data_IF_374333951521
#
_entry.id   IF_374333951521
#
_cell.length_a   1.000
_cell.length_b   1.000
_cell.length_c   1.000
_cell.angle_alpha   90.00
_cell.angle_beta   90.00
_cell.angle_gamma   90.00
#
_symmetry.space_group_name_H-M   'P 1'
#
loop_
_entity.id
_entity.type
_entity.pdbx_description
1 polymer ?
#
# COMPACT_ATOMS: atom_id res chain seq x y z
N UNK A 1 38.81 8.81 4.85
CA UNK A 1 40.02 8.42 4.91
C UNK A 1 40.38 7.81 3.00
N UNK A 2 39.56 7.61 2.32
CA UNK A 2 39.92 7.12 0.84
C UNK A 2 40.16 8.80 0.44
N UNK A 3 39.48 9.36 0.44
CA UNK A 3 39.31 11.27 -0.27
C UNK A 3 40.39 12.13 0.23
N UNK A 4 40.63 11.83 1.37
CA UNK A 4 42.02 12.19 1.92
C UNK A 4 43.50 11.37 1.49
N UNK A 5 43.63 10.11 0.99
CA UNK A 5 44.67 9.57 0.77
C UNK A 5 45.04 10.01 -0.44
N UNK A 6 43.92 9.98 -1.45
CA UNK A 6 43.48 10.60 -3.06
C UNK A 6 44.41 12.24 -3.00
N UNK A 7 43.79 13.42 -2.47
CA UNK A 7 43.86 14.26 -2.16
C UNK A 7 45.62 14.72 -1.76
N UNK A 8 46.09 13.74 -0.58
CA UNK A 8 47.49 13.59 -0.42
C UNK A 8 48.53 12.95 -1.35
N UNK A 9 48.04 12.03 -2.20
CA UNK A 9 48.99 11.50 -3.38
C UNK A 9 49.45 12.44 -4.25
N UNK A 10 47.83 13.37 -4.89
CA UNK A 10 47.95 14.43 -5.55
C UNK A 10 48.95 15.42 -5.41
N UNK A 11 48.68 15.71 -4.15
CA UNK A 11 50.16 16.88 -3.24
C UNK A 11 51.15 16.14 -3.65
N UNK A 12 51.56 15.35 -3.62
CA UNK A 12 52.86 14.24 -3.80
C UNK A 12 53.13 14.40 -4.94
N UNK A 13 52.61 14.42 -5.97
CA UNK A 13 52.76 14.25 -7.43
C UNK A 13 52.62 15.38 -8.11
N UNK A 14 52.82 16.45 -7.31
CA UNK A 14 52.60 18.22 -7.30
C UNK A 14 54.39 18.32 -6.84
N UNK A 15 54.66 17.73 -5.56
CA UNK A 15 55.77 18.23 -4.90
C UNK A 15 57.00 17.32 -5.71
N UNK A 16 56.62 16.10 -6.38
CA UNK A 16 57.36 15.83 -6.92
C UNK A 16 58.01 16.16 -7.81
N UNK A 17 56.90 16.98 -8.77
CA UNK A 17 56.93 17.97 -10.01
C UNK A 17 57.84 19.03 -9.73
N UNK A 18 57.70 19.36 -8.82
CA UNK A 18 58.41 20.83 -8.81
C UNK A 18 59.86 20.65 -8.18
N UNK A 19 59.83 19.36 -7.30
CA UNK A 19 61.61 19.21 -7.24
C UNK A 19 62.38 18.40 -8.06
N UNK A 20 61.49 17.49 -9.36
CA UNK A 20 62.33 17.02 -10.26
C UNK A 20 62.89 17.59 -11.42
N UNK A 21 61.60 19.63 -11.41
CA UNK A 21 62.11 20.24 -12.33
C UNK A 21 63.03 21.25 -11.84
N UNK A 22 63.29 21.28 -10.35
CA UNK A 22 64.51 22.45 -10.03
C UNK A 22 65.05 21.66 -9.80
N UNK A 23 65.81 19.76 -9.41
CA UNK A 23 66.81 19.35 -9.86
C UNK A 23 67.32 19.79 -11.65
N UNK A 24 66.53 19.13 -12.43
CA UNK A 24 66.72 19.62 -14.08
C UNK A 24 67.59 21.25 -14.30
N UNK A 25 67.04 22.12 -13.71
CA UNK A 25 66.98 23.43 -13.53
C UNK A 25 68.08 23.50 -12.61
N UNK A 26 68.74 23.36 -11.69
CA UNK A 26 70.09 22.94 -10.90
C UNK A 26 71.34 22.82 -12.14
N UNK A 27 70.66 21.26 -12.33
CA UNK A 27 71.86 20.88 -13.02
C UNK A 27 71.78 21.62 -14.54
N UNK A 28 71.32 22.38 -15.33
CA UNK A 28 71.08 23.18 -16.28
C UNK A 28 72.50 23.77 -15.98
N UNK A 29 72.50 24.41 -14.85
CA UNK A 29 72.96 25.73 -14.79
C UNK A 29 74.74 25.59 -14.51
N UNK A 30 74.91 24.19 -13.53
CA UNK A 30 75.84 23.83 -13.34
C UNK A 30 76.43 22.74 -14.65
N UNK A 31 75.79 22.86 -15.77
CA UNK A 31 76.38 22.28 -16.85
C UNK A 31 76.47 23.68 -17.71
N UNK A 32 76.28 24.57 -17.56
CA UNK A 32 76.20 26.12 -18.37
C UNK A 32 77.61 26.56 -17.82
N UNK A 33 77.84 26.60 -16.40
CA UNK A 33 79.22 27.27 -15.87
C UNK A 33 80.68 26.29 -16.05
N UNK A 34 80.23 25.43 -16.32
CA UNK A 34 81.55 23.95 -16.60
C UNK A 34 81.81 24.48 -18.08
N UNK A 35 80.93 24.70 -19.24
CA UNK A 35 80.92 24.69 -20.54
C UNK A 35 81.91 26.11 -20.56
N UNK A 36 81.37 27.01 -19.90
CA UNK A 36 81.98 28.50 -19.95
C UNK A 36 83.83 28.21 -19.41
N UNK A 37 83.39 28.14 -18.21
CA UNK A 37 85.03 27.62 -17.76
C UNK A 37 86.21 26.96 -19.01
N UNK A 38 85.58 26.01 -19.52
CA UNK A 38 86.75 25.30 -20.05
C UNK A 38 86.19 25.73 -21.26
N UNK A 39 85.61 26.80 -22.22
CA UNK A 39 85.70 27.74 -23.08
C UNK A 39 86.81 28.57 -23.20
N UNK A 40 86.36 29.35 -22.18
CA UNK A 40 88.03 29.93 -21.39
C UNK A 40 89.31 29.70 -21.43
N UNK A 41 89.45 28.61 -20.74
CA UNK A 41 90.55 27.95 -20.47
C UNK A 41 90.90 27.18 -22.23
N UNK A 42 90.24 26.85 -22.87
CA UNK A 42 90.66 26.34 -24.03
C UNK A 42 90.52 27.49 -25.25
N UNK A 43 90.54 28.85 -25.23
CA UNK A 43 90.67 29.65 -25.86
C UNK A 43 92.21 29.97 -25.25
N UNK A 44 92.32 30.25 -23.81
CA UNK A 44 93.65 31.05 -23.14
C UNK A 44 94.61 30.36 -23.45
N UNK A 45 94.12 28.37 -23.66
CA UNK A 45 95.89 28.01 -24.10
C UNK A 45 96.45 27.79 -25.66
N UNK A 46 95.72 28.71 -26.18
CA UNK A 46 95.32 29.29 -27.92
C UNK A 46 96.32 28.11 -28.93
N UNK A 47 95.60 26.68 -28.54
CA UNK A 47 95.57 25.79 -29.59
C UNK A 47 95.28 25.05 -30.73
N UNK A 48 94.39 25.94 -30.26
CA UNK A 48 92.80 25.96 -31.54
C UNK A 48 92.84 27.53 -31.90
N UNK A 49 92.45 27.97 -33.24
CA UNK A 49 91.36 28.78 -33.30
C UNK A 49 90.38 29.58 -32.66
N UNK A 50 89.46 30.36 -32.24
CA UNK A 50 88.41 30.66 -30.96
C UNK A 50 87.39 30.12 -32.24
N UNK A 51 87.44 30.19 -33.22
CA UNK A 51 86.45 29.45 -34.16
C UNK A 51 86.56 27.80 -33.84
N UNK A 52 86.83 27.28 -34.05
CA UNK A 52 87.47 25.96 -33.35
C UNK A 52 86.44 25.60 -32.01
N UNK A 53 87.26 25.90 -30.99
CA UNK A 53 87.08 26.30 -29.93
C UNK A 53 85.63 26.39 -29.43
N UNK A 54 85.11 27.38 -29.93
CA UNK A 54 83.36 27.62 -30.10
C UNK A 54 82.83 26.49 -30.76
N UNK A 55 82.73 25.81 -31.75
CA UNK A 55 82.64 25.03 -32.41
C UNK A 55 82.37 24.01 -32.15
N UNK A 56 83.73 23.17 -31.07
CA UNK A 56 83.35 22.37 -29.98
C UNK A 56 82.66 22.12 -28.97
N UNK A 57 82.92 23.73 -28.38
CA UNK A 57 82.07 23.75 -27.32
C UNK A 57 80.64 23.71 -27.60
N UNK A 58 80.03 23.74 -28.86
CA UNK A 58 78.38 24.17 -29.64
C UNK A 58 78.03 22.70 -29.80
N UNK A 59 78.74 21.35 -30.19
CA UNK A 59 79.02 20.42 -30.38
C UNK A 59 78.88 19.67 -29.34
N UNK A 60 79.55 19.90 -27.86
CA UNK A 60 79.11 19.21 -26.93
C UNK A 60 77.97 19.64 -25.80
N UNK A 61 77.60 21.12 -25.94
CA UNK A 61 76.74 21.73 -25.73
C UNK A 61 75.19 20.86 -26.22
N UNK A 62 75.29 21.16 -27.57
CA UNK A 62 73.91 20.57 -28.07
C UNK A 62 73.92 18.98 -27.69
N UNK A 63 74.54 18.10 -27.47
CA UNK A 63 74.20 16.73 -27.14
C UNK A 63 74.35 16.62 -25.71
N UNK A 64 74.58 17.59 -24.90
CA UNK A 64 74.43 17.92 -23.47
C UNK A 64 72.86 17.96 -23.39
N UNK A 65 72.75 19.16 -24.27
CA UNK A 65 71.07 19.94 -24.30
C UNK A 65 70.01 18.74 -24.79
N UNK A 66 70.43 17.90 -26.06
CA UNK A 66 69.87 16.34 -26.36
C UNK A 66 69.29 15.63 -24.78
N UNK A 67 70.36 15.54 -24.13
CA UNK A 67 70.11 14.54 -22.76
C UNK A 67 69.11 15.07 -21.91
N UNK A 68 69.47 16.62 -21.68
CA UNK A 68 68.60 17.57 -20.91
C UNK A 68 67.31 17.22 -21.47
N UNK A 69 66.48 17.57 -22.63
CA UNK A 69 65.40 16.92 -22.94
C UNK A 69 64.94 15.90 -23.28
N UNK A 70 65.34 14.78 -23.37
CA UNK A 70 65.46 13.67 -22.85
C UNK A 70 64.63 13.52 -21.88
N UNK A 71 65.48 13.76 -20.56
CA UNK A 71 65.52 13.72 -19.16
C UNK A 71 64.07 14.80 -19.11
N UNK A 72 64.00 15.53 -19.40
CA UNK A 72 62.81 16.39 -19.06
C UNK A 72 61.42 15.61 -19.60
N UNK A 73 61.65 15.16 -20.48
CA UNK A 73 60.63 14.39 -21.23
C UNK A 73 59.95 12.78 -20.85
N UNK A 74 61.01 12.45 -19.77
CA UNK A 74 61.37 11.38 -19.01
C UNK A 74 60.30 11.55 -17.79
N UNK A 75 60.72 13.02 -16.93
CA UNK A 75 60.59 13.12 -16.26
C UNK A 75 58.42 13.61 -16.46
N UNK A 76 58.49 13.91 -17.30
CA UNK A 76 56.67 14.38 -18.22
C UNK A 76 56.16 13.13 -18.21
N UNK A 77 56.54 12.47 -18.58
CA UNK A 77 56.18 10.79 -18.99
C UNK A 77 55.73 9.97 -17.67
N UNK A 78 56.93 9.87 -16.55
CA UNK A 78 56.54 9.50 -15.61
C UNK A 78 55.54 10.11 -14.31
N UNK A 79 55.08 11.59 -14.77
CA UNK A 79 54.23 12.39 -14.13
C UNK A 79 52.71 11.93 -15.04
N UNK A 80 53.01 11.92 -16.42
CA UNK A 80 51.99 11.08 -16.74
C UNK A 80 51.19 10.13 -16.46
N UNK A 81 51.88 9.26 -16.45
CA UNK A 81 51.58 7.68 -15.94
C UNK A 81 51.03 7.73 -14.21
N UNK A 82 51.97 8.05 -13.40
CA UNK A 82 51.58 8.44 -12.14
C UNK A 82 50.34 8.91 -11.97
N UNK A 83 49.88 10.28 -12.66
CA UNK A 83 48.25 10.70 -12.68
C UNK A 83 47.06 9.89 -13.15
N UNK A 84 47.68 9.33 -14.56
CA UNK A 84 46.43 8.12 -15.07
C UNK A 84 46.22 6.85 -14.28
N UNK A 85 47.33 6.68 -13.30
CA UNK A 85 47.04 5.58 -12.92
C UNK A 85 46.30 5.95 -11.44
N UNK A 86 46.49 6.81 -10.94
CA UNK A 86 45.37 8.11 -9.85
C UNK A 86 44.23 7.91 -9.88
N UNK A 87 44.09 8.62 -11.52
CA UNK A 87 42.80 8.75 -11.96
C UNK A 87 42.22 7.14 -12.24
N UNK A 88 42.90 6.40 -12.72
CA UNK A 88 42.38 4.79 -12.83
C UNK A 88 41.68 4.95 -11.45
N UNK A 89 42.51 4.51 -10.27
CA UNK A 89 41.66 3.79 -9.08
C UNK A 89 40.79 5.00 -8.57
N UNK A 90 40.79 6.04 -8.76
CA UNK A 90 39.96 6.98 -8.43
C UNK A 90 38.54 6.52 -8.95
N UNK A 91 38.22 6.31 -10.10
CA UNK A 91 37.03 5.93 -11.31
C UNK A 91 36.99 4.35 -10.61
N UNK A 92 37.32 3.70 -9.98
CA UNK A 92 37.41 2.29 -9.26
C UNK A 92 36.83 2.28 -8.33
N UNK A 93 37.11 3.22 -7.45
CA UNK A 93 36.51 3.44 -6.17
C UNK A 93 35.14 4.08 -6.03
N UNK A 94 35.08 4.71 -7.25
CA UNK A 94 33.64 5.70 -7.64
C UNK A 94 32.78 4.42 -8.09
N UNK A 95 32.89 3.57 -9.06
CA UNK A 95 32.14 3.44 -9.21
C UNK A 95 31.75 1.94 -7.81
N UNK A 96 33.15 1.04 -7.34
CA UNK A 96 32.57 0.32 -6.05
C UNK A 96 31.78 0.96 -5.52
N UNK A 97 31.68 2.35 -4.94
CA UNK A 97 31.23 3.38 -3.88
C UNK A 97 29.81 3.28 -4.73
N UNK A 98 29.60 3.57 -5.71
CA UNK A 98 27.73 3.45 -6.55
C UNK A 98 27.29 2.04 -6.33
N UNK A 99 27.82 1.22 -6.67
CA UNK A 99 27.72 -0.53 -6.55
C UNK A 99 27.28 -1.02 -4.89
N UNK A 100 28.23 -0.13 -4.24
CA UNK A 100 27.81 -0.54 -3.20
C UNK A 100 26.29 0.63 -2.04
N UNK A 101 26.19 1.73 -2.64
CA UNK A 101 25.18 2.78 -2.65
C UNK A 101 23.71 1.62 -3.16
N UNK A 102 23.86 1.45 -4.48
CA UNK A 102 22.94 0.64 -4.96
C UNK A 102 22.15 0.13 -4.15
N UNK A 103 23.53 -1.17 -3.96
CA UNK A 103 23.04 -2.58 -2.91
C UNK A 103 22.68 -2.16 -1.70
N UNK A 104 22.94 -1.47 -0.77
CA UNK A 104 22.46 -0.94 0.26
C UNK A 104 20.67 -0.11 0.02
N UNK A 105 20.78 0.39 -1.00
CA UNK A 105 19.19 1.13 -1.15
C UNK A 105 17.96 0.24 -1.61
N UNK A 106 18.77 -0.47 -2.28
CA UNK A 106 18.01 -2.01 -3.04
C UNK A 106 17.64 -3.18 -1.62
N UNK A 107 18.40 -2.74 -0.76
CA UNK A 107 18.21 -3.93 0.69
C UNK A 107 16.76 -2.76 1.28
N UNK A 108 17.10 -1.78 1.43
CA UNK A 108 16.42 -0.59 2.19
C UNK A 108 14.89 -0.72 1.52
N UNK A 109 14.88 0.10 0.31
CA UNK A 109 13.55 -0.56 -0.44
C UNK A 109 12.94 -1.69 -0.14
N UNK A 110 13.63 -3.09 -0.69
CA UNK A 110 12.60 -4.12 -0.12
C UNK A 110 12.64 -4.25 1.25
N UNK A 111 13.15 -3.94 2.25
CA UNK A 111 12.76 -3.94 3.48
C UNK A 111 11.93 -2.82 3.87
N UNK A 112 11.62 -2.14 2.82
CA UNK A 112 10.07 -0.97 3.26
C UNK A 112 8.83 -1.61 2.47
N UNK A 113 9.56 -2.68 1.63
CA UNK A 113 8.41 -2.68 1.28
C UNK A 113 7.48 -4.14 2.20
N UNK A 114 8.38 -5.16 2.27
CA UNK A 114 8.25 -6.14 3.10
C UNK A 114 7.60 -5.87 4.31
N UNK A 115 8.07 -4.70 5.14
CA UNK A 115 7.50 -4.42 6.30
C UNK A 115 6.08 -3.77 5.85
N UNK A 116 5.65 -3.50 4.83
CA UNK A 116 4.56 -2.91 4.18
C UNK A 116 4.08 -3.72 3.99
N UNK A 117 4.02 -5.26 3.48
CA UNK A 117 3.07 -6.69 3.29
C UNK A 117 3.06 -7.07 4.62
N UNK A 118 3.93 -6.98 5.41
CA UNK A 118 3.19 -7.54 7.21
C UNK A 118 2.67 -7.15 7.58
N UNK A 119 2.40 -5.61 7.62
CA UNK A 119 1.39 -4.53 7.90
C UNK A 119 0.17 -5.37 7.68
N UNK A 120 -0.20 -4.90 5.85
CA UNK A 120 -1.10 -4.98 5.22
C UNK A 120 -1.54 -6.95 5.37
N UNK A 121 -1.06 -7.72 5.42
CA UNK A 121 -1.16 -9.13 5.90
C UNK A 121 -1.96 -9.12 7.35
N UNK A 122 -1.46 -8.31 8.50
CA UNK A 122 -1.68 -8.43 9.68
C UNK A 122 -3.51 -7.62 9.88
N UNK A 123 -2.94 -6.75 8.79
CA UNK A 123 -4.67 -5.56 8.69
C UNK A 123 -5.37 -6.76 8.09
N UNK A 124 -5.60 -7.21 7.06
CA UNK A 124 -6.37 -8.20 6.46
C UNK A 124 -7.12 -9.70 7.26
N UNK A 125 -6.04 -9.97 8.39
CA UNK A 125 -6.20 -10.73 9.18
C UNK A 125 -6.98 -10.35 10.16
N UNK A 126 -7.37 -9.32 10.57
CA UNK A 126 -7.97 -8.79 11.86
C UNK A 126 -10.15 -8.96 11.56
N UNK A 127 -10.04 -9.92 12.22
CA UNK A 127 -11.76 -10.15 11.91
C UNK A 127 -12.34 -9.13 13.38
N UNK A 128 -13.38 -8.17 13.08
CA UNK A 128 -14.44 -7.19 14.07
C UNK A 128 -14.63 -8.52 15.06
N UNK A 129 -14.32 -8.24 16.52
CA UNK A 129 -14.60 -8.52 17.52
C UNK A 129 -16.34 -8.11 17.53
N UNK A 130 -16.37 -7.29 17.14
CA UNK A 130 -18.12 -6.68 17.26
C UNK A 130 -19.01 -7.64 16.52
N UNK A 131 -18.59 -8.57 16.08
CA UNK A 131 -19.35 -9.91 15.23
C UNK A 131 -20.24 -10.86 16.48
N UNK A 132 -19.83 -10.90 17.45
CA UNK A 132 -20.35 -11.97 18.13
C UNK A 132 -21.50 -11.18 18.70
N UNK A 133 -21.64 -10.13 19.20
CA UNK A 133 -22.64 -9.48 20.02
C UNK A 133 -23.79 -9.24 18.56
N UNK A 134 -23.79 -9.32 17.62
CA UNK A 134 -24.43 -9.00 16.43
C UNK A 134 -25.00 -10.05 16.18
N UNK A 135 -24.13 -11.29 16.27
CA UNK A 135 -24.97 -12.55 15.90
C UNK A 135 -25.78 -12.95 17.25
N UNK A 136 -25.97 -12.21 18.79
CA UNK A 136 -26.41 -13.26 19.41
C UNK A 136 -28.06 -12.12 19.28
N UNK A 137 -27.81 -10.71 18.63
CA UNK A 137 -29.11 -10.18 18.59
C UNK A 137 -29.69 -10.69 17.09
N UNK A 138 -29.22 -11.51 16.68
CA UNK A 138 -29.88 -11.79 15.16
C UNK A 138 -30.53 -13.08 15.71
N UNK A 139 -29.86 -14.01 16.15
CA UNK A 139 -30.23 -14.98 16.98
C UNK A 139 -31.96 -14.91 17.67
N UNK A 140 -31.74 -13.62 18.94
CA UNK A 140 -32.92 -13.53 19.36
C UNK A 140 -33.89 -13.00 18.58
N UNK A 141 -33.54 -11.99 17.08
CA UNK A 141 -34.74 -12.01 16.79
C UNK A 141 -35.28 -12.91 15.80
N UNK A 142 -34.37 -13.70 15.20
CA UNK A 142 -34.67 -14.94 14.50
C UNK A 142 -35.94 -15.82 15.41
N UNK A 143 -35.63 -15.63 16.74
CA UNK A 143 -36.51 -16.56 17.35
C UNK A 143 -38.20 -15.64 17.91
N UNK A 144 -37.47 -14.62 17.63
CA UNK A 144 -38.67 -13.94 18.39
C UNK A 144 -39.70 -14.23 17.12
N UNK A 145 -39.37 -14.01 15.79
CA UNK A 145 -39.55 -14.54 14.30
C UNK A 145 -40.04 -15.73 14.37
N UNK A 146 -40.03 -16.95 14.71
CA UNK A 146 -40.46 -17.76 15.13
C UNK A 146 -41.18 -18.15 15.80
N UNK A 147 -40.98 -17.72 16.89
CA UNK A 147 -42.49 -17.50 18.19
C UNK A 147 -43.59 -16.90 17.68
N UNK A 148 -43.51 -15.64 16.75
CA UNK A 148 -44.84 -15.17 16.32
C UNK A 148 -45.27 -16.33 14.75
N UNK A 149 -44.12 -16.56 14.08
CA UNK A 149 -44.90 -17.55 13.11
C UNK A 149 -45.82 -19.37 13.75
N UNK A 150 -45.03 -19.19 14.82
CA UNK A 150 -45.65 -20.48 15.36
C UNK A 150 -47.15 -20.29 15.80
N UNK A 151 -47.03 -19.16 16.57
CA UNK A 151 -48.81 -18.48 16.89
C UNK A 151 -49.69 -18.94 15.43
N UNK A 152 -49.51 -17.98 14.28
CA UNK A 152 -49.98 -18.38 13.19
C UNK A 152 -50.42 -19.96 13.13
N UNK A 153 -49.56 -20.89 13.49
CA UNK A 153 -50.27 -22.85 13.49
C UNK A 153 -51.33 -23.19 14.08
N UNK A 154 -51.37 -22.20 15.22
CA UNK A 154 -52.65 -22.13 16.09
C UNK A 154 -53.94 -21.53 16.27
N UNK A 155 -53.69 -20.65 15.12
CA UNK A 155 -55.07 -19.78 14.67
C UNK A 155 -55.93 -21.16 13.88
N UNK A 156 -57.04 -21.69 14.23
CA UNK A 156 -58.13 -22.27 13.26
C UNK A 156 -59.15 -21.91 14.34
N UNK A 157 -60.16 -21.96 13.38
CA UNK A 157 -61.74 -22.06 14.19
C UNK A 157 -61.64 -23.28 15.39
N UNK A 158 -62.29 -22.92 16.23
CA UNK A 158 -63.04 -21.85 16.74
C UNK A 158 -62.36 -20.01 17.64
N UNK A 159 -61.09 -20.12 17.20
CA UNK A 159 -60.11 -19.50 17.88
C UNK A 159 -59.44 -18.43 17.43
N UNK A 160 -59.73 -18.21 15.38
CA UNK A 160 -59.46 -17.50 14.56
C UNK A 160 -60.48 -16.53 14.77
N UNK A 161 -60.03 -14.95 15.15
CA UNK A 161 -60.53 -13.14 14.73
C UNK A 161 -60.07 -12.79 13.88
N UNK A 162 -60.46 -11.79 12.76
CA UNK A 162 -59.82 -10.82 12.42
C UNK A 162 -59.07 -10.03 12.87
N UNK A 163 -59.78 -9.17 14.31
CA UNK A 163 -58.10 -8.76 15.44
C UNK A 163 -57.15 -9.94 15.20
N UNK A 164 -57.50 -11.02 15.87
CA UNK A 164 -56.04 -11.67 16.21
C UNK A 164 -55.47 -11.82 14.71
N UNK A 165 -55.59 -12.12 13.37
CA UNK A 165 -55.16 -11.56 12.41
C UNK A 165 -54.33 -10.62 12.39
N UNK A 166 -54.83 -9.56 12.32
CA UNK A 166 -54.23 -8.35 12.17
C UNK A 166 -53.33 -8.26 13.46
N UNK A 167 -53.37 -8.64 14.21
CA UNK A 167 -52.15 -8.41 15.76
C UNK A 167 -51.09 -8.96 15.44
N UNK A 168 -51.21 -10.46 14.59
CA UNK A 168 -50.00 -10.85 14.74
C UNK A 168 -48.99 -10.67 13.32
N UNK A 169 -50.02 -10.17 12.39
CA UNK A 169 -49.42 -9.90 11.40
C UNK A 169 -48.62 -8.10 11.60
N UNK A 170 -48.89 -7.35 12.29
CA UNK A 170 -48.23 -6.34 13.22
C UNK A 170 -47.14 -6.64 13.63
N UNK A 171 -47.52 -7.84 14.32
CA UNK A 171 -46.05 -7.97 15.19
C UNK A 171 -44.91 -8.60 14.33
N UNK A 172 -45.67 -9.81 13.21
CA UNK A 172 -44.74 -10.09 12.28
C UNK A 172 -43.70 -8.76 11.47
N UNK A 173 -44.73 -7.95 10.96
CA UNK A 173 -44.32 -7.17 10.73
C UNK A 173 -43.01 -5.95 11.12
N UNK A 174 -43.59 -5.72 12.85
CA UNK A 174 -42.83 -4.79 13.42
C UNK A 174 -40.98 -5.97 13.78
N UNK A 175 -41.58 -7.11 13.95
CA UNK A 175 -40.14 -8.47 14.30
C UNK A 175 -39.31 -8.05 12.98
N UNK A 176 -39.92 -8.29 11.45
CA UNK A 176 -39.43 -7.71 10.61
C UNK A 176 -38.42 -6.75 10.05
N UNK A 177 -39.31 -5.93 10.46
CA UNK A 177 -38.58 -4.06 10.28
C UNK A 177 -37.16 -4.24 11.59
N UNK A 178 -37.79 -4.95 12.29
CA UNK A 178 -36.52 -4.70 13.48
C UNK A 178 -34.71 -5.75 12.71
N UNK A 179 -35.58 -6.66 12.67
CA UNK A 179 -34.22 -7.53 11.39
C UNK A 179 -33.32 -6.69 10.38
N UNK A 180 -34.28 -5.81 9.58
CA UNK A 180 -34.18 -4.88 8.57
C UNK A 180 -33.23 -4.21 9.36
N UNK A 181 -33.44 -3.17 10.38
CA UNK A 181 -32.82 -2.10 10.61
C UNK A 181 -31.47 -2.60 11.22
N UNK A 182 -31.36 -3.66 12.51
CA UNK A 182 -30.39 -4.40 12.55
C UNK A 182 -29.26 -4.93 11.18
N UNK A 183 -29.56 -5.31 10.22
CA UNK A 183 -28.86 -5.53 9.11
C UNK A 183 -28.57 -4.65 8.37
N UNK A 184 -29.43 -3.21 8.28
CA UNK A 184 -28.82 -2.07 8.10
C UNK A 184 -27.64 -1.08 8.97
N UNK A 185 -27.93 -1.29 10.53
CA UNK A 185 -26.73 -1.16 11.25
C UNK A 185 -25.63 -1.94 11.18
N UNK A 186 -25.35 -3.25 10.97
CA UNK A 186 -24.28 -4.11 10.39
C UNK A 186 -23.82 -3.35 9.21
N UNK A 187 -24.35 -3.61 8.60
CA UNK A 187 -23.75 -3.34 7.04
C UNK A 187 -23.18 -1.75 7.72
N UNK A 188 -23.30 -0.58 7.77
CA UNK A 188 -23.07 0.51 8.08
C UNK A 188 -21.47 0.30 9.07
N UNK A 189 -22.04 -0.26 10.14
CA UNK A 189 -20.73 -0.63 10.94
C UNK A 189 -18.81 -1.34 10.11
N UNK A 190 -19.60 -2.39 9.62
CA UNK A 190 -18.53 -3.30 8.59
C UNK A 190 -18.13 -2.25 7.41
N UNK A 191 -18.96 -1.81 6.82
CA UNK A 191 -18.82 -0.26 5.81
C UNK A 191 -17.51 0.63 6.63
N UNK A 192 -18.17 0.94 8.00
CA UNK A 192 -16.72 1.90 8.45
C UNK A 192 -15.64 1.33 9.00
N UNK A 193 -15.90 -0.07 9.47
CA UNK A 193 -14.37 -0.71 9.76
C UNK A 193 -13.61 -0.83 8.50
N UNK A 194 -14.08 -1.22 7.35
CA UNK A 194 -13.45 -1.46 6.22
C UNK A 194 -12.87 -0.26 5.66
N UNK A 195 -13.71 0.92 6.12
CA UNK A 195 -13.17 2.62 5.58
C UNK A 195 -12.01 2.95 6.47
N UNK A 196 -11.87 2.08 7.52
CA UNK A 196 -10.54 2.58 8.69
C UNK A 196 -9.39 1.57 8.34
N UNK A 197 -9.56 0.25 7.81
CA UNK A 197 -9.01 -0.42 7.24
C UNK A 197 -7.88 0.04 6.07
N UNK A 198 -8.86 0.23 4.86
CA UNK A 198 -8.33 0.84 3.71
C UNK A 198 -7.47 2.62 4.11
N UNK A 199 -8.08 3.42 5.20
CA UNK A 199 -6.95 4.32 5.63
C UNK A 199 -5.69 3.99 6.01
N UNK A 200 -6.21 3.47 7.23
CA UNK A 200 -4.50 2.83 7.92
C UNK A 200 -3.94 2.23 6.75
N UNK A 201 -4.06 1.68 5.83
CA UNK A 201 -3.25 1.18 4.60
C UNK A 201 -2.45 2.19 4.06
N UNK A 202 -3.55 2.96 3.41
CA UNK A 202 -3.05 4.04 2.64
C UNK A 202 -2.03 5.51 3.78
N UNK A 203 -2.39 5.06 4.88
CA UNK A 203 -1.26 6.03 5.49
C UNK A 203 -0.12 5.20 6.05
N UNK A 204 0.29 3.91 5.97
CA UNK A 204 1.26 3.42 6.10
C UNK A 204 1.89 3.06 4.80
N UNK A 205 1.17 3.32 3.57
CA UNK A 205 1.74 3.47 2.34
C UNK A 205 2.44 4.64 2.24
N UNK A 206 1.95 5.88 2.92
CA UNK A 206 2.38 7.53 2.74
C UNK A 206 4.09 7.24 3.51
N UNK A 207 4.18 6.44 4.85
CA UNK A 207 4.74 6.35 5.53
C UNK A 207 6.30 6.11 4.45
N UNK A 208 5.99 4.80 3.63
CA UNK A 208 6.37 4.10 2.83
C UNK A 208 7.18 4.76 2.01
N UNK A 209 6.58 5.86 1.30
CA UNK A 209 6.74 6.73 0.34
C UNK A 209 7.58 7.83 1.08
N UNK A 210 7.04 8.72 1.99
CA UNK A 210 8.18 9.06 3.01
C UNK A 210 9.94 8.71 3.08
N UNK A 211 9.62 7.35 3.69
CA UNK A 211 11.03 6.59 4.17
C UNK A 211 12.06 6.57 3.04
N UNK A 212 11.03 6.00 1.51
CA UNK A 212 11.72 6.17 -0.10
C UNK A 212 12.46 7.68 -0.43
N UNK A 213 11.47 8.44 -0.16
CA UNK A 213 12.04 9.83 -0.09
C UNK A 213 13.24 9.85 0.36
N UNK A 214 13.54 9.61 1.52
CA UNK A 214 14.72 10.05 2.70
C UNK A 214 15.85 8.77 2.06
N UNK A 215 15.97 7.94 1.15
CA UNK A 215 17.08 7.63 0.68
C UNK A 215 17.82 7.93 -0.74
N UNK A 216 17.45 8.87 -0.80
CA UNK A 216 17.56 10.10 -2.09
C UNK A 216 17.60 9.89 -3.54
N UNK A 217 16.31 9.19 -3.18
CA UNK A 217 15.77 8.69 -4.51
C UNK A 217 14.87 9.81 -5.22
N UNK A 218 15.30 9.80 -6.61
CA UNK A 218 14.05 10.33 -7.60
C UNK A 218 12.37 10.20 -7.63
N UNK A 219 11.61 10.93 -7.41
CA UNK A 219 10.31 11.31 -7.71
C UNK A 219 9.82 10.08 -8.24
N UNK A 220 10.38 9.89 -9.57
CA UNK A 220 9.97 8.66 -10.84
C UNK A 220 10.23 7.32 -10.01
N UNK A 221 11.40 7.42 -9.45
CA UNK A 221 12.01 6.14 -8.66
C UNK A 221 11.07 5.30 -7.38
N UNK A 222 10.45 6.39 -6.47
CA UNK A 222 9.95 6.13 -5.77
C UNK A 222 8.68 5.47 -6.46
N UNK A 223 7.97 6.34 -7.58
CA UNK A 223 6.53 5.87 -7.86
C UNK A 223 6.65 4.59 -8.62
N UNK A 224 7.76 4.20 -9.58
CA UNK A 224 8.09 2.90 -9.86
C UNK A 224 8.17 1.84 -8.75
N UNK A 225 8.00 2.35 -7.52
CA UNK A 225 8.10 1.20 -6.78
C UNK A 225 6.91 1.06 -5.93
N UNK A 226 6.17 2.23 -5.74
CA UNK A 226 5.04 2.57 -4.86
C UNK A 226 3.74 1.93 -6.36
N UNK A 227 3.91 2.68 -7.43
CA UNK A 227 3.13 2.12 -8.39
C UNK A 227 2.36 0.63 -8.42
N UNK A 228 3.73 -0.40 -8.54
CA UNK A 228 3.08 -1.50 -8.80
C UNK A 228 3.58 -2.59 -7.88
N UNK A 229 3.97 -1.79 -6.82
CA UNK A 229 3.72 -2.75 -5.45
C UNK A 229 3.49 -2.96 -4.32
N UNK A 230 2.96 -1.93 -4.00
CA UNK A 230 1.77 -1.22 -3.45
C UNK A 230 0.32 -0.59 -3.20
N UNK A 231 0.33 0.05 -4.51
CA UNK A 231 -1.21 0.49 -4.86
C UNK A 231 -2.04 -0.74 -5.30
N UNK A 232 -1.69 -1.40 -6.13
CA UNK A 232 -2.24 -2.94 -6.52
C UNK A 232 -3.01 -3.59 -5.34
N UNK A 233 -2.18 -3.60 -3.73
CA UNK A 233 -2.54 -4.72 -3.38
C UNK A 233 -3.87 -3.80 -2.22
N UNK A 234 -3.55 -2.57 -2.10
CA UNK A 234 -5.18 -1.67 -1.25
C UNK A 234 -6.25 -1.76 -2.17
N UNK A 235 -5.70 -1.21 -3.99
CA UNK A 235 -7.26 -1.16 -4.56
C UNK A 235 -7.64 -2.74 -4.76
N UNK A 236 -7.12 -3.69 -4.83
CA UNK A 236 -7.50 -5.13 -5.06
C UNK A 236 -8.38 -5.18 -3.64
N UNK A 237 -7.71 -4.70 -2.51
CA UNK A 237 -8.62 -5.37 -1.11
C UNK A 237 -9.87 -4.05 -0.94
N UNK A 238 -9.68 -2.95 -1.52
CA UNK A 238 -10.93 -2.42 -1.18
C UNK A 238 -11.95 -2.56 -2.41
N UNK A 239 -11.59 -3.05 -3.75
CA UNK A 239 -12.36 -3.69 -4.93
C UNK A 239 -13.22 -4.88 -4.25
N UNK A 240 -12.21 -5.54 -3.78
CA UNK A 240 -12.92 -6.77 -2.93
C UNK A 240 -14.12 -6.25 -1.92
N UNK A 241 -13.68 -5.67 -1.55
CA UNK A 241 -14.58 -5.08 -0.19
C UNK A 241 -15.59 -4.53 -0.39
N UNK A 242 -15.75 -3.67 -1.77
CA UNK A 242 -16.45 -3.48 -2.36
C UNK A 242 -17.62 -4.32 -2.94
N UNK A 243 -17.18 -5.04 -3.72
CA UNK A 243 -18.09 -5.96 -4.32
C UNK A 243 -18.66 -6.70 -3.19
N UNK A 244 -17.89 -6.96 -2.02
CA UNK A 244 -18.69 -8.13 -0.99
C UNK A 244 -19.79 -6.87 -0.36
N UNK A 245 -19.67 -6.06 0.00
CA UNK A 245 -20.55 -4.76 0.69
C UNK A 245 -21.81 -4.62 -0.56
N UNK A 246 -21.33 -4.54 -1.11
CA UNK A 246 -22.84 -4.22 -2.77
C UNK A 246 -23.49 -6.06 -2.46
N UNK A 247 -23.18 -7.12 -2.82
CA UNK A 247 -23.57 -8.86 -2.61
C UNK A 247 -24.31 -8.37 -1.33
N UNK A 248 -23.77 -8.64 -0.22
CA UNK A 248 -24.99 -8.53 1.01
C UNK A 248 -25.72 -7.55 0.93
N UNK A 249 -25.44 -5.79 1.27
CA UNK A 249 -26.63 -4.64 0.50
C UNK A 249 -27.78 -5.96 -0.61
N UNK A 250 -28.01 -6.32 -1.45
CA UNK A 250 -27.93 -6.41 -2.72
C UNK A 250 -29.33 -7.87 -1.95
N UNK A 251 -28.66 -8.70 -1.34
CA UNK A 251 -29.14 -10.02 -0.74
C UNK A 251 -29.90 -9.61 0.52
N UNK A 252 -29.66 -8.16 1.20
CA UNK A 252 -30.74 -7.77 2.16
C UNK A 252 -32.14 -7.53 1.51
N UNK A 253 -31.89 -6.40 0.83
CA UNK A 253 -32.90 -6.20 0.06
C UNK A 253 -33.51 -7.09 -0.70
N UNK A 254 -33.31 -8.20 -0.87
CA UNK A 254 -34.22 -9.00 -1.57
C UNK A 254 -34.46 -10.20 -0.39
N UNK A 255 -34.19 -10.15 0.67
CA UNK A 255 -34.43 -10.71 1.97
C UNK A 255 -35.79 -9.96 2.38
N UNK A 256 -35.30 -8.50 2.72
CA UNK A 256 -36.53 -7.62 3.33
C UNK A 256 -37.40 -8.02 2.36
N UNK A 257 -37.51 -7.84 1.15
CA UNK A 257 -38.65 -7.56 -0.28
C UNK A 257 -39.74 -9.51 -0.09
N UNK A 258 -38.73 -10.51 0.05
CA UNK A 258 -39.32 -11.44 0.32
C UNK A 258 -40.23 -11.54 1.65
N UNK A 259 -39.67 -11.07 2.09
CA UNK A 259 -40.16 -11.37 4.06
C UNK A 259 -41.49 -10.79 4.15
N UNK A 260 -41.69 -9.63 3.56
CA UNK A 260 -42.65 -8.48 3.40
C UNK A 260 -43.34 -9.44 2.77
N UNK A 261 -43.35 -9.86 1.01
CA UNK A 261 -44.27 -10.50 0.53
C UNK A 261 -44.48 -11.71 1.33
N UNK A 262 -44.10 -12.34 1.70
CA UNK A 262 -44.33 -13.53 2.22
C UNK A 262 -45.29 -13.07 3.33
N UNK A 263 -44.94 -12.60 4.07
CA UNK A 263 -46.03 -12.15 5.82
C UNK A 263 -47.34 -11.38 4.78
N UNK A 264 -47.76 -10.71 3.94
CA UNK A 264 -48.50 -10.49 2.96
C UNK A 264 -49.25 -11.10 2.85
N UNK A 265 -48.82 -12.56 2.06
CA UNK A 265 -49.64 -13.38 1.67
C UNK A 265 -50.12 -14.37 2.46
N UNK A 266 -49.51 -14.75 3.49
CA UNK A 266 -49.84 -15.39 4.41
C UNK A 266 -50.95 -14.64 5.23
N UNK A 267 -50.96 -13.36 5.52
CA UNK A 267 -51.91 -12.48 5.70
C UNK A 267 -53.45 -12.55 5.20
N UNK A 268 -52.78 -12.08 3.61
CA UNK A 268 -54.86 -12.34 2.94
C UNK A 268 -55.50 -13.45 3.21
N UNK A 269 -54.68 -14.56 3.29
CA UNK A 269 -55.55 -15.60 3.15
C UNK A 269 -56.16 -16.29 5.12
N UNK A 270 -55.01 -16.01 5.87
CA UNK A 270 -55.73 -15.96 7.26
C UNK A 270 -56.83 -15.04 7.11
N UNK A 271 -56.88 -14.08 6.83
CA UNK A 271 -57.96 -12.72 6.93
C UNK A 271 -58.97 -13.25 6.66
N UNK A 272 -59.25 -13.66 4.78
CA UNK A 272 -60.21 -14.81 4.45
C UNK A 272 -60.31 -15.46 4.61
N UNK A 273 -59.73 -16.48 5.80
CA UNK A 273 -60.55 -18.05 6.30
C UNK A 273 -60.80 -16.50 7.48
N UNK A 274 -60.80 -15.96 8.45
CA UNK A 274 -60.80 -15.25 9.41
C UNK A 274 -62.81 -14.79 9.10
N UNK A 275 -62.68 -13.89 8.47
CA UNK A 275 -64.23 -13.03 7.92
C UNK A 275 -65.24 -14.55 7.18
N UNK A 276 -64.62 -15.18 6.63
CA UNK A 276 -65.80 -16.65 6.41
C UNK A 276 -66.15 -17.08 7.80
N UNK A 277 -65.37 -17.47 8.83
CA UNK A 277 -65.60 -17.81 9.92
C UNK A 277 -66.58 -16.92 11.07
N UNK A 278 -66.49 -15.92 11.21
CA UNK A 278 -67.00 -15.13 11.38
C UNK A 278 -68.64 -15.00 11.01
N UNK A 279 -68.17 -15.24 9.49
CA UNK A 279 -69.73 -14.81 8.98
C UNK A 279 -70.82 -16.29 9.35
N UNK A 280 -69.55 -17.20 9.39
CA UNK A 280 -70.74 -18.80 9.52
C UNK A 280 -71.27 -18.95 11.05
N UNK A 281 -70.13 -17.84 11.57
CA UNK A 281 -71.15 -17.70 13.66
C UNK A 281 -72.35 -16.95 12.89
N UNK A 282 -72.01 -15.71 12.57
CA UNK A 282 -73.18 -15.16 12.54
C UNK A 282 -74.07 -15.65 11.89
N UNK A 283 -74.39 -16.42 10.96
CA UNK A 283 -75.30 -17.22 10.13
C UNK A 283 -76.07 -18.22 10.95
N UNK A 284 -74.96 -18.67 11.73
CA UNK A 284 -75.60 -20.11 13.13
C UNK A 284 -76.50 -19.65 14.12
N UNK A 285 -75.76 -18.02 14.26
CA UNK A 285 -76.65 -17.21 15.73
C UNK A 285 -78.04 -17.27 15.09
N UNK A 286 -78.13 -16.78 14.20
CA UNK A 286 -79.62 -16.09 13.36
C UNK A 286 -80.22 -17.09 13.21
N UNK A 287 -79.88 -18.65 12.87
CA UNK A 287 -80.36 -19.65 12.52
C UNK A 287 -80.56 -20.60 13.92
N UNK A 288 -79.68 -20.33 14.46
CA UNK A 288 -80.40 -20.92 16.55
C UNK A 288 -81.26 -19.93 16.69
N UNK A 289 -81.58 -18.23 16.70
CA UNK A 289 -82.26 -17.78 17.32
C UNK A 289 -83.60 -17.86 16.43
N UNK A 290 -84.05 -18.21 15.29
CA UNK A 290 -84.77 -18.48 14.47
C UNK A 290 -85.48 -19.74 14.82
N UNK A 291 -84.27 -21.05 15.35
CA UNK A 291 -84.66 -22.34 15.99
C UNK A 291 -85.29 -22.02 17.10
N UNK A 292 -85.23 -21.42 17.89
CA UNK A 292 -85.35 -21.32 19.30
C UNK A 292 -86.69 -20.41 19.05
N UNK A 293 -87.11 -19.28 18.41
CA UNK A 293 -88.29 -19.07 18.70
C UNK A 293 -89.40 -19.72 18.05
N UNK A 294 -89.08 -20.67 16.83
CA UNK A 294 -90.05 -21.62 16.37
C UNK A 294 -90.11 -22.61 17.74
N UNK A 295 -89.46 -23.38 18.33
CA UNK A 295 -89.48 -24.39 19.36
C UNK A 295 -90.29 -23.63 20.52
N UNK A 296 -90.29 -22.27 20.41
CA UNK A 296 -90.90 -21.28 21.53
C UNK A 296 -92.34 -21.65 21.48
N UNK A 297 -92.96 -21.54 19.79
CA UNK A 297 -94.49 -21.20 19.40
C UNK A 297 -94.98 -22.46 18.96
N UNK A 298 -93.93 -23.73 18.86
CA UNK A 298 -94.65 -24.98 19.53
C UNK A 298 -95.18 -25.12 20.62
N UNK A 299 -93.96 -24.90 21.53
CA UNK A 299 -94.72 -25.06 23.29
C UNK A 299 -95.43 -24.40 23.23
N UNK A 300 -95.60 -22.82 23.42
CA UNK A 300 -97.30 -22.07 23.75
C UNK A 300 -98.34 -22.52 23.06
N UNK A 301 -98.05 -23.13 21.41
CA UNK A 301 -99.60 -23.87 20.88
C UNK A 301 -99.41 -25.30 21.55
N UNK A 302 -98.74 -26.01 22.04
CA UNK A 302 -99.13 -27.27 22.63
C UNK A 302 -99.94 -27.04 24.33
N UNK A 303 -99.13 -25.88 25.07
CA UNK A 303 -99.40 -25.37 25.99
C UNK A 303 -101.36 -25.26 25.98
N UNK A 304 -102.07 -24.47 24.76
CA UNK A 304 -102.88 -23.86 24.43
C UNK A 304 -103.85 -24.67 24.31
N UNK A 305 -103.53 -26.16 23.69
CA UNK A 305 -103.96 -27.50 23.09
C UNK A 305 -104.38 -28.51 24.88
N UNK A 306 -103.55 -28.10 25.88
CA UNK A 306 -103.69 -28.97 27.04
C UNK A 306 -104.57 -28.27 28.19
N UNK A 307 -104.78 -26.99 27.82
CA UNK A 307 -106.29 -26.01 28.64
C UNK A 307 -107.65 -26.59 27.75
#
# INVERSE_FOLDING_TARGET
EVHEEVKERKNRFSELNLQLNDCERQRTDELRAILRTHSQLLEEIRFLPSSEVHRLIHKEATKLNVALLANRRSIAQLLLHLKEDNLQQEFLLHLQWEERLNSWRSIRISGLVERFRTFFSSVVGRQPLSGQQMKQTQEDLTQQRRDVIQQIRTMAPPTISSTAVSDWFNQLTAVNQQIDQHHTDFLRQLKRLRQQTWQDCLAEAEKCKEALSALQLSEEQVNCIISPKLLPLIEGLKSQDEAQLAALKVSRDSLSHHSAGASKCVFDVMRAVALLWETHCRRMETREAELQKHLGDIKQSQQQFIQ
#
